data_IF_890267022555
#
_entry.id   IF_890267022555
#
_cell.length_a   1.000
_cell.length_b   1.000
_cell.length_c   1.000
_cell.angle_alpha   90.00
_cell.angle_beta   90.00
_cell.angle_gamma   90.00
#
_symmetry.space_group_name_H-M   'P 1'
#
loop_
_entity.id
_entity.type
_entity.pdbx_description
1 polymer ?
#
# COMPACT_ATOMS: atom_id res chain seq x y z
N UNK A 1 34.85 -1.23 -2.06
CA UNK A 1 34.06 -2.28 -2.50
C UNK A 1 33.35 -1.41 -3.16
N UNK A 2 33.64 -0.36 -4.28
CA UNK A 2 32.60 0.61 -4.69
C UNK A 2 32.77 0.88 -6.84
N UNK A 3 34.01 0.03 -6.76
CA UNK A 3 34.31 -0.25 -8.37
C UNK A 3 33.40 -0.82 -9.07
N UNK A 4 33.68 -2.30 -7.94
CA UNK A 4 32.49 -3.12 -8.93
C UNK A 4 31.16 -2.96 -9.28
N UNK A 5 30.58 -2.01 -8.60
CA UNK A 5 29.19 -1.84 -8.89
C UNK A 5 29.09 -0.73 -10.08
N UNK A 6 30.19 0.38 -10.48
CA UNK A 6 30.38 1.03 -11.82
C UNK A 6 30.44 0.09 -13.02
N UNK A 7 31.25 -1.19 -13.31
CA UNK A 7 31.34 -1.63 -13.60
C UNK A 7 30.15 -3.15 -14.53
N UNK A 8 29.31 -3.20 -13.27
CA UNK A 8 27.93 -3.78 -13.54
C UNK A 8 27.00 -3.30 -14.24
N UNK A 9 26.97 -1.63 -13.59
CA UNK A 9 25.83 -0.53 -14.37
C UNK A 9 26.58 -0.53 -15.70
N UNK A 10 27.58 -0.20 -16.40
CA UNK A 10 27.94 0.35 -17.26
C UNK A 10 27.44 -1.17 -18.26
N UNK A 11 27.64 -2.11 -17.97
CA UNK A 11 28.16 -3.59 -18.41
C UNK A 11 25.99 -3.35 -18.64
N UNK A 12 25.58 -3.32 -17.84
CA UNK A 12 24.04 -3.42 -17.92
C UNK A 12 23.50 -2.52 -19.12
N UNK A 13 24.02 -1.48 -19.18
CA UNK A 13 23.63 -0.13 -20.16
C UNK A 13 24.32 -0.12 -21.42
N UNK A 14 25.74 -0.92 -21.62
CA UNK A 14 26.35 -1.35 -23.08
C UNK A 14 24.96 -1.40 -24.11
N UNK A 15 23.91 -2.05 -23.77
CA UNK A 15 23.20 -2.93 -24.93
C UNK A 15 21.67 -1.62 -25.11
N UNK A 16 21.59 -0.62 -24.08
CA UNK A 16 19.90 0.16 -24.53
C UNK A 16 20.99 1.60 -25.62
N UNK A 17 19.29 1.79 -26.15
CA UNK A 17 19.36 2.60 -27.36
C UNK A 17 19.40 3.92 -26.54
N UNK A 18 20.12 4.47 -26.96
CA UNK A 18 20.63 6.14 -26.53
C UNK A 18 19.20 6.36 -26.35
N UNK A 19 18.52 7.26 -25.86
CA UNK A 19 17.30 7.88 -25.65
C UNK A 19 17.72 9.00 -26.76
N UNK A 20 16.35 9.17 -27.27
CA UNK A 20 15.93 10.25 -28.61
C UNK A 20 16.86 11.25 -28.31
N UNK A 21 17.47 12.39 -28.90
CA UNK A 21 17.65 13.62 -28.32
C UNK A 21 16.38 14.09 -28.76
N UNK A 22 16.78 15.31 -27.75
CA UNK A 22 15.41 16.57 -27.41
C UNK A 22 14.77 16.47 -26.53
N UNK A 23 13.29 17.27 -26.16
CA UNK A 23 13.06 17.02 -25.08
C UNK A 23 11.88 15.13 -25.04
N UNK A 24 11.75 14.79 -23.91
CA UNK A 24 11.12 13.13 -24.51
C UNK A 24 9.65 13.58 -23.94
N UNK A 25 9.50 14.86 -23.43
CA UNK A 25 8.32 14.81 -23.08
C UNK A 25 7.07 15.69 -24.53
N UNK A 26 8.17 16.48 -25.13
CA UNK A 26 7.65 16.87 -26.42
C UNK A 26 7.40 15.54 -27.50
N UNK A 27 8.19 14.79 -27.11
CA UNK A 27 8.30 13.41 -28.61
C UNK A 27 6.93 12.73 -27.81
N UNK A 28 6.89 12.14 -26.61
CA UNK A 28 6.25 11.10 -26.41
C UNK A 28 4.73 11.79 -26.48
N UNK A 29 4.34 13.76 -26.60
CA UNK A 29 3.35 14.40 -26.98
C UNK A 29 2.64 14.18 -28.35
N UNK A 30 3.54 14.21 -29.42
CA UNK A 30 3.92 14.42 -30.75
C UNK A 30 3.18 12.79 -31.26
N UNK A 31 3.67 11.70 -30.68
CA UNK A 31 3.30 10.54 -30.97
C UNK A 31 1.54 10.34 -30.77
N UNK A 32 1.16 10.84 -29.22
CA UNK A 32 -0.16 11.04 -28.76
C UNK A 32 -1.11 11.04 -29.96
N UNK A 33 -0.92 12.23 -30.24
CA UNK A 33 -1.48 13.33 -31.10
C UNK A 33 -2.19 12.67 -32.19
N UNK A 34 -1.44 11.84 -33.11
CA UNK A 34 -1.71 10.75 -34.24
C UNK A 34 -2.72 10.17 -34.54
N UNK A 35 -2.68 9.12 -33.06
CA UNK A 35 -3.90 8.48 -32.78
C UNK A 35 -5.45 8.93 -33.02
N UNK A 36 -5.58 10.19 -32.07
CA UNK A 36 -6.74 11.21 -32.38
C UNK A 36 -7.59 11.02 -33.78
N UNK A 37 -6.74 11.26 -34.55
CA UNK A 37 -7.42 11.54 -36.40
C UNK A 37 -8.70 10.17 -36.85
N UNK A 38 -8.01 9.04 -36.61
CA UNK A 38 -8.36 8.21 -37.26
C UNK A 38 -9.83 7.59 -36.42
N UNK A 39 -10.56 8.11 -35.91
CA UNK A 39 -12.14 8.06 -34.96
C UNK A 39 -12.89 8.88 -35.67
N UNK A 40 -12.66 9.94 -36.33
CA UNK A 40 -13.63 11.03 -36.70
C UNK A 40 -14.55 11.07 -37.89
N UNK A 41 -14.04 10.14 -38.90
CA UNK A 41 -14.59 9.61 -40.69
C UNK A 41 -15.80 8.00 -40.49
N UNK A 42 -16.67 8.31 -39.85
CA UNK A 42 -17.70 7.55 -40.32
C UNK A 42 -19.03 8.40 -39.77
N UNK A 43 -19.49 9.19 -40.05
CA UNK A 43 -21.12 9.99 -39.63
C UNK A 43 -20.69 11.72 -40.70
N UNK A 44 -21.24 10.69 -42.02
CA UNK A 44 -21.91 12.06 -42.57
C UNK A 44 -23.29 12.44 -42.83
N UNK A 45 -23.94 13.33 -42.33
CA UNK A 45 -24.82 14.00 -42.34
C UNK A 45 -25.72 14.93 -41.74
N UNK A 46 -25.46 15.69 -42.37
CA UNK A 46 -26.32 17.74 -42.35
C UNK A 46 -27.60 18.06 -41.05
N UNK A 47 -27.37 19.02 -40.52
CA UNK A 47 -28.16 20.12 -40.51
C UNK A 47 -29.02 20.04 -39.11
N UNK A 48 -28.62 21.53 -38.44
CA UNK A 48 -29.23 22.25 -37.48
C UNK A 48 -30.84 21.50 -36.46
N UNK A 49 -30.41 21.88 -35.15
CA UNK A 49 -31.18 22.24 -33.98
C UNK A 49 -30.68 23.26 -32.79
N UNK A 50 -30.63 23.25 -32.61
CA UNK A 50 -30.15 24.62 -31.55
C UNK A 50 -30.75 23.86 -29.96
N UNK A 51 -30.57 22.84 -29.24
CA UNK A 51 -31.34 22.73 -27.87
C UNK A 51 -30.31 22.81 -27.26
N UNK A 52 -30.15 23.89 -26.03
CA UNK A 52 -29.67 24.33 -24.94
C UNK A 52 -29.74 23.25 -24.15
N UNK A 53 -28.93 22.54 -23.96
CA UNK A 53 -28.53 21.45 -22.78
C UNK A 53 -26.91 21.96 -22.14
N UNK A 54 -26.98 22.60 -21.06
CA UNK A 54 -25.82 22.34 -19.92
C UNK A 54 -24.95 21.48 -20.23
N UNK A 55 -23.82 21.65 -21.49
CA UNK A 55 -22.35 20.47 -21.38
C UNK A 55 -22.19 21.27 -20.15
N UNK A 56 -21.96 20.38 -19.06
CA UNK A 56 -21.12 20.70 -18.20
C UNK A 56 -19.49 20.70 -18.60
N UNK A 57 -18.75 21.52 -18.41
CA UNK A 57 -17.42 21.66 -18.35
C UNK A 57 -17.25 21.09 -17.40
N UNK A 58 -16.46 19.91 -17.59
CA UNK A 58 -15.91 19.20 -16.50
C UNK A 58 -14.74 19.96 -16.88
N UNK A 59 -13.93 20.72 -15.57
CA UNK A 59 -13.05 20.63 -15.47
C UNK A 59 -11.66 20.06 -15.10
N UNK A 60 -11.32 19.26 -16.00
CA UNK A 60 -10.13 17.86 -15.69
C UNK A 60 -9.10 18.77 -15.68
N UNK A 61 -8.71 19.55 -14.30
CA UNK A 61 -7.16 20.23 -14.25
C UNK A 61 -6.35 18.24 -13.82
N UNK A 62 -6.26 18.06 -15.03
CA UNK A 62 -4.79 17.13 -14.70
C UNK A 62 -4.01 17.88 -13.26
N UNK A 63 -3.95 17.45 -12.27
CA UNK A 63 -3.55 17.76 -10.94
C UNK A 63 -1.97 16.64 -11.48
N UNK A 64 -0.98 17.09 -11.06
CA UNK A 64 -0.04 16.37 -11.27
C UNK A 64 0.04 16.09 -9.85
N UNK A 65 -0.96 15.15 -8.72
CA UNK A 65 -0.12 14.77 -7.64
C UNK A 65 0.40 13.43 -7.72
N UNK A 66 1.60 13.35 -8.59
CA UNK A 66 2.39 12.63 -7.54
C UNK A 66 2.02 12.78 -5.74
N UNK A 67 1.26 12.58 -5.56
CA UNK A 67 1.23 12.58 -3.95
C UNK A 67 2.06 11.33 -3.56
N UNK A 68 3.62 11.87 -3.03
CA UNK A 68 4.20 11.52 -1.88
C UNK A 68 3.54 10.37 -1.07
N UNK A 69 3.30 9.26 -1.18
CA UNK A 69 2.74 7.86 -0.30
C UNK A 69 3.45 8.80 0.82
N UNK A 70 2.44 9.18 1.56
CA UNK A 70 3.12 9.52 3.30
C UNK A 70 2.79 8.42 3.70
N UNK A 71 4.84 8.38 4.12
CA UNK A 71 5.09 7.29 5.25
C UNK A 71 4.70 8.23 6.13
N UNK A 72 3.54 7.71 6.41
CA UNK A 72 2.39 7.41 7.63
C UNK A 72 2.62 6.24 8.24
N UNK A 73 2.62 5.10 7.00
CA UNK A 73 3.24 3.74 8.06
C UNK A 73 5.12 4.03 8.01
N UNK A 74 5.15 4.57 9.37
CA UNK A 74 7.01 4.44 10.22
C UNK A 74 7.75 3.38 9.23
N UNK A 75 8.80 3.69 8.09
CA UNK A 75 9.39 2.71 7.28
C UNK A 75 9.75 0.54 8.54
N UNK A 76 9.80 1.41 9.29
CA UNK A 76 9.49 0.37 10.72
C UNK A 76 8.64 -0.38 10.89
N UNK A 77 6.91 0.01 10.79
CA UNK A 77 6.02 -0.58 10.33
C UNK A 77 5.76 -1.77 9.47
N UNK A 78 5.89 -1.20 8.13
CA UNK A 78 6.35 -2.02 6.59
C UNK A 78 7.72 -3.05 7.14
N UNK A 79 8.45 -2.41 7.67
CA UNK A 79 9.57 -3.56 8.19
C UNK A 79 9.59 -4.68 8.74
N UNK A 80 8.07 -4.43 9.99
CA UNK A 80 8.22 -5.32 10.86
C UNK A 80 7.23 -6.55 10.43
N UNK A 81 5.92 -5.89 9.27
CA UNK A 81 5.44 -6.64 8.42
C UNK A 81 6.40 -8.06 7.18
N UNK A 82 8.09 -7.47 7.67
CA UNK A 82 8.96 -8.01 6.25
C UNK A 82 9.75 -9.08 7.23
N UNK A 83 9.63 -8.66 8.96
CA UNK A 83 10.70 -9.07 9.66
C UNK A 83 10.58 -10.78 9.96
N UNK A 84 9.73 -11.15 9.60
CA UNK A 84 8.91 -13.00 9.37
C UNK A 84 9.26 -13.50 8.10
N UNK A 85 10.68 -14.19 7.76
CA UNK A 85 10.98 -14.42 6.64
C UNK A 85 9.76 -15.75 6.54
N UNK A 86 9.57 -16.33 7.58
CA UNK A 86 8.12 -17.76 7.19
C UNK A 86 6.77 -16.96 6.27
N UNK A 87 6.61 -15.80 6.44
CA UNK A 87 5.51 -14.65 6.02
C UNK A 87 6.07 -14.00 4.52
N UNK A 88 4.77 -14.88 3.62
CA UNK A 88 4.52 -14.31 2.52
C UNK A 88 3.57 -12.99 2.62
N UNK A 89 4.40 -11.92 2.49
CA UNK A 89 3.59 -10.20 2.60
C UNK A 89 2.77 -9.85 1.28
N UNK A 90 3.88 -11.02 0.41
CA UNK A 90 3.75 -10.51 -1.03
C UNK A 90 2.58 -11.37 -2.03
N UNK A 91 2.03 -12.04 -1.17
CA UNK A 91 0.62 -12.38 -1.58
C UNK A 91 -0.62 -11.32 -1.39
N UNK A 92 -1.31 -11.37 -2.36
CA UNK A 92 -2.93 -11.18 -2.08
C UNK A 92 -4.10 -12.47 -2.10
N UNK A 93 -3.20 -13.33 -2.19
CA UNK A 93 -4.30 -14.76 -2.46
C UNK A 93 -3.65 -15.46 -1.21
N UNK A 94 -5.16 -16.27 -0.63
CA UNK A 94 -5.16 -16.92 1.06
C UNK A 94 -4.17 -16.02 2.06
N UNK A 95 -4.34 -15.21 1.97
CA UNK A 95 -4.43 -14.27 3.60
C UNK A 95 -4.59 -14.90 4.79
N UNK A 96 -3.95 -15.05 5.36
CA UNK A 96 -4.20 -16.00 6.89
C UNK A 96 -3.95 -15.20 8.10
N UNK A 97 -3.03 -14.60 8.36
CA UNK A 97 -2.22 -13.29 8.92
C UNK A 97 -2.71 -12.36 8.83
N UNK A 98 -3.18 -11.71 9.62
CA UNK A 98 -3.91 -10.09 9.46
C UNK A 98 -3.55 -9.08 10.69
N UNK A 99 -2.89 -8.44 10.25
CA UNK A 99 -2.72 -7.31 11.32
C UNK A 99 -3.05 -5.35 11.31
N UNK A 100 -4.47 -5.07 12.46
CA UNK A 100 -4.60 -3.93 12.03
C UNK A 100 -3.56 -3.03 13.38
N UNK A 101 -3.04 -2.35 12.22
CA UNK A 101 -2.50 -1.25 13.26
C UNK A 101 -3.17 -0.12 13.90
N UNK A 102 -3.10 1.08 14.90
CA UNK A 102 -3.62 1.70 15.18
C UNK A 102 -3.53 2.84 15.34
N UNK A 103 -4.12 3.68 15.26
CA UNK A 103 -3.85 5.04 14.86
C UNK A 103 -3.18 5.84 16.52
N UNK A 104 -1.99 6.45 16.30
CA UNK A 104 -1.14 6.94 17.65
C UNK A 104 -2.29 7.89 18.51
N UNK A 105 -3.39 8.45 18.10
CA UNK A 105 -3.87 9.46 19.04
C UNK A 105 -5.69 8.02 19.45
N UNK A 106 -5.25 6.92 18.95
CA UNK A 106 -6.86 5.80 19.25
C UNK A 106 -6.95 6.10 21.24
N UNK A 107 -7.88 6.38 21.17
CA UNK A 107 -9.13 6.57 22.11
C UNK A 107 -9.26 5.25 22.44
N UNK A 108 -9.42 4.87 24.10
CA UNK A 108 -9.69 3.60 25.11
C UNK A 108 -11.16 3.21 24.95
N UNK A 109 -12.22 4.17 24.43
CA UNK A 109 -13.44 3.53 23.65
C UNK A 109 -13.74 3.42 22.26
N UNK A 110 -12.42 3.96 21.31
CA UNK A 110 -12.05 3.44 19.86
C UNK A 110 -11.72 1.70 20.10
N UNK A 111 -10.49 1.63 21.01
CA UNK A 111 -10.03 0.31 20.47
C UNK A 111 -10.78 -0.75 21.72
N UNK A 112 -11.94 -0.27 22.75
CA UNK A 112 -12.83 -1.03 23.06
C UNK A 112 -13.65 -1.82 21.71
N UNK A 113 -14.47 -0.46 21.01
CA UNK A 113 -15.23 -0.90 20.14
C UNK A 113 -14.74 -1.89 19.05
N UNK A 114 -13.06 -1.67 18.12
CA UNK A 114 -12.53 -2.56 17.48
C UNK A 114 -12.45 -4.04 18.01
N UNK A 115 -11.63 -4.09 19.26
CA UNK A 115 -12.04 -4.93 20.03
C UNK A 115 -12.97 -6.06 19.80
N UNK A 116 -14.35 -5.54 20.36
CA UNK A 116 -15.18 -6.13 20.60
C UNK A 116 -15.63 -6.52 19.27
N UNK A 117 -15.89 -5.53 18.60
CA UNK A 117 -15.94 -6.43 16.93
C UNK A 117 -15.03 -7.21 16.20
N UNK A 118 -13.84 -7.53 16.70
CA UNK A 118 -13.26 -8.25 16.23
C UNK A 118 -13.11 -9.47 16.81
N UNK A 119 -13.51 -10.12 17.94
CA UNK A 119 -14.11 -10.81 19.02
C UNK A 119 -15.61 -11.47 18.51
N UNK A 120 -16.56 -10.63 17.94
CA UNK A 120 -17.66 -11.14 17.36
C UNK A 120 -17.68 -11.76 16.16
N UNK A 121 -16.66 -11.26 15.25
CA UNK A 121 -16.12 -11.71 13.92
C UNK A 121 -16.12 -12.78 13.97
N UNK A 122 -17.06 -13.59 12.77
CA UNK A 122 -16.88 -15.01 12.58
C UNK A 122 -15.83 -15.81 11.52
N UNK A 123 -15.16 -14.32 10.99
CA UNK A 123 -13.94 -14.32 9.94
C UNK A 123 -12.04 -14.29 10.99
N UNK A 124 -13.12 -14.14 12.06
CA UNK A 124 -11.35 -14.28 12.81
C UNK A 124 -11.57 -15.31 14.00
N UNK A 125 -10.47 -16.34 13.89
CA UNK A 125 -9.87 -17.23 14.38
C UNK A 125 -9.31 -17.07 16.07
N UNK A 126 -8.24 -16.36 16.09
CA UNK A 126 -7.40 -16.08 16.85
C UNK A 126 -7.28 -14.37 16.97
N UNK A 127 -6.94 -14.10 17.81
CA UNK A 127 -6.95 -12.14 18.19
C UNK A 127 -6.37 -12.26 19.47
N UNK A 128 -4.93 -11.31 19.27
CA UNK A 128 -4.03 -10.67 20.33
C UNK A 128 -3.80 -9.42 19.94
N UNK A 129 -3.76 -8.61 20.92
CA UNK A 129 -3.91 -7.17 21.40
C UNK A 129 -1.69 -7.18 21.38
N UNK A 130 -1.38 -6.54 20.82
CA UNK A 130 0.03 -6.02 20.94
C UNK A 130 0.42 -4.44 21.37
N UNK A 131 0.55 -4.34 22.27
CA UNK A 131 0.67 -2.62 23.04
C UNK A 131 2.08 -2.30 22.43
N UNK A 132 2.42 -1.52 22.30
CA UNK A 132 3.74 -0.48 21.81
C UNK A 132 5.06 -1.50 22.21
N UNK A 133 4.68 -1.56 23.64
CA UNK A 133 5.96 -2.19 24.30
C UNK A 133 6.05 -3.31 24.08
N UNK A 134 5.07 -3.97 23.86
CA UNK A 134 5.30 -5.26 23.52
C UNK A 134 5.99 -5.55 21.87
N UNK A 135 5.60 -4.48 21.41
CA UNK A 135 5.91 -4.33 19.45
C UNK A 135 7.34 -3.95 19.87
N UNK A 136 8.06 -2.97 20.62
CA UNK A 136 9.05 -2.67 20.72
C UNK A 136 10.04 -3.96 21.15
N UNK A 137 9.49 -4.39 22.21
CA UNK A 137 10.32 -5.61 22.35
C UNK A 137 10.87 -6.43 20.93
N UNK A 138 9.49 -7.18 20.36
CA UNK A 138 9.41 -7.73 19.18
C UNK A 138 10.33 -7.60 18.18
N UNK A 139 10.42 -6.10 17.83
CA UNK A 139 11.01 -5.35 16.89
C UNK A 139 12.39 -5.04 17.44
N UNK A 140 13.15 -5.38 18.64
CA UNK A 140 14.53 -5.63 19.05
C UNK A 140 14.69 -6.80 18.87
N UNK A 141 13.86 -7.98 18.98
CA UNK A 141 14.15 -9.66 18.45
C UNK A 141 14.75 -9.33 17.06
N UNK A 142 13.64 -9.26 16.68
CA UNK A 142 13.77 -8.94 14.48
C UNK A 142 14.55 -8.34 14.54
N UNK A 143 15.31 -7.85 14.96
CA UNK A 143 16.43 -6.61 14.04
C UNK A 143 17.63 -6.26 14.59
N UNK A 144 18.17 -7.76 15.72
CA UNK A 144 19.06 -7.68 16.41
C UNK A 144 20.13 -7.71 16.08
N UNK A 145 20.28 -8.15 14.52
CA UNK A 145 21.50 -8.26 13.90
C UNK A 145 21.71 -6.87 13.04
N UNK A 146 20.95 -5.58 13.26
CA UNK A 146 20.72 -4.43 12.43
C UNK A 146 20.77 -3.16 14.01
N UNK A 147 21.96 -3.31 14.74
CA UNK A 147 21.68 -2.18 16.07
C UNK A 147 21.41 -1.03 15.70
N UNK A 148 22.08 -0.62 14.65
CA UNK A 148 22.00 0.93 13.81
C UNK A 148 20.60 1.01 13.65
N UNK A 149 19.68 0.41 12.98
CA UNK A 149 18.40 0.45 12.83
C UNK A 149 17.62 0.40 14.25
N UNK A 150 17.87 -0.68 15.08
CA UNK A 150 16.90 -0.61 16.69
C UNK A 150 17.10 0.78 16.89
N UNK A 151 18.23 1.51 17.13
CA UNK A 151 18.69 2.49 17.93
C UNK A 151 17.88 3.73 17.35
N UNK A 152 17.68 3.76 15.73
CA UNK A 152 16.80 4.53 14.93
C UNK A 152 15.08 4.97 15.26
N UNK A 153 14.37 3.57 15.88
CA UNK A 153 13.30 3.42 15.95
C UNK A 153 13.07 3.43 17.44
N UNK A 154 12.14 4.46 17.91
CA UNK A 154 11.67 4.39 19.29
C UNK A 154 10.29 4.15 19.40
N UNK A 155 10.07 3.46 20.37
CA UNK A 155 8.83 2.64 21.24
C UNK A 155 7.58 3.43 20.44
N UNK A 156 7.61 4.66 21.13
CA UNK A 156 6.94 5.31 20.26
C UNK A 156 6.51 5.81 18.90
N UNK A 157 7.15 5.21 18.11
CA UNK A 157 7.37 4.72 16.56
C UNK A 157 6.55 3.58 16.03
N UNK A 158 6.19 2.87 16.90
CA UNK A 158 5.53 1.68 16.76
C UNK A 158 4.24 1.91 17.44
N UNK A 159 3.12 1.82 16.28
CA UNK A 159 1.77 1.73 16.59
C UNK A 159 1.63 0.32 17.23
N UNK A 160 0.30 0.53 18.40
CA UNK A 160 -0.40 -0.58 19.08
C UNK A 160 -1.21 -1.32 17.70
N UNK A 161 -1.06 -2.82 17.84
CA UNK A 161 -1.90 -3.72 16.61
C UNK A 161 -2.77 -4.58 17.39
N UNK A 162 -3.64 -5.04 16.79
CA UNK A 162 -4.60 -6.47 16.76
C UNK A 162 -4.17 -7.25 15.76
N UNK A 163 -3.68 -8.62 16.32
CA UNK A 163 -2.93 -9.28 15.53
C UNK A 163 -4.12 -10.65 15.56
N UNK A 164 -4.19 -11.02 14.41
CA UNK A 164 -5.24 -11.98 14.21
C UNK A 164 -4.37 -13.19 13.20
N UNK A 165 -5.81 -13.85 13.10
CA UNK A 165 -6.07 -14.86 12.03
C UNK A 165 -7.06 -15.43 11.45
N UNK A 166 -7.13 -15.74 10.30
CA UNK A 166 -8.47 -15.66 9.52
C UNK A 166 -8.86 -17.11 9.73
N UNK A 167 -10.44 -17.67 9.94
CA UNK A 167 -11.03 -18.52 9.84
C UNK A 167 -10.66 -19.07 8.18
N UNK A 168 -11.14 -18.17 6.98
CA UNK A 168 -10.93 -18.65 5.74
C UNK A 168 -10.47 -17.30 5.34
N UNK A 169 -9.23 -17.69 3.86
CA UNK A 169 -8.35 -16.37 3.45
C UNK A 169 -9.43 -16.21 2.28
N UNK A 170 -10.46 -16.51 2.39
CA UNK A 170 -11.20 -15.87 1.10
C UNK A 170 -12.12 -14.53 1.59
N UNK A 171 -12.21 -14.63 2.67
CA UNK A 171 -12.79 -13.72 3.58
C UNK A 171 -12.07 -12.40 3.70
N UNK A 172 -10.52 -12.16 3.66
CA UNK A 172 -9.90 -11.09 3.58
C UNK A 172 -10.40 -9.71 2.93
N UNK A 173 -10.84 -9.68 1.88
CA UNK A 173 -11.27 -8.78 1.00
C UNK A 173 -12.80 -7.98 1.67
N UNK A 174 -14.07 -8.82 2.37
CA UNK A 174 -15.09 -8.70 3.30
C UNK A 174 -14.57 -7.93 4.31
N UNK A 175 -13.49 -8.98 5.16
CA UNK A 175 -12.81 -8.24 6.13
C UNK A 175 -12.28 -6.98 6.06
N UNK A 176 -11.40 -6.67 5.23
CA UNK A 176 -10.86 -5.55 4.73
C UNK A 176 -11.83 -4.46 5.08
N UNK A 177 -12.74 -4.62 3.79
CA UNK A 177 -14.17 -3.71 3.71
C UNK A 177 -14.97 -3.23 5.12
N UNK A 178 -15.19 -4.02 6.11
CA UNK A 178 -15.59 -3.82 7.52
C UNK A 178 -14.58 -3.19 7.77
N UNK A 179 -13.48 -3.32 7.99
CA UNK A 179 -12.43 -2.56 9.11
C UNK A 179 -11.50 -1.19 8.54
N UNK A 180 -11.22 -1.47 7.65
CA UNK A 180 -10.21 -0.12 7.01
C UNK A 180 -10.56 0.90 7.15
N UNK A 181 -11.73 1.47 7.45
CA UNK A 181 -12.35 2.85 7.69
C UNK A 181 -12.94 2.98 9.11
N UNK A 182 -12.75 2.28 10.06
CA UNK A 182 -13.10 2.36 11.15
C UNK A 182 -12.53 3.24 11.99
N UNK A 183 -12.87 3.98 13.07
CA UNK A 183 -12.10 5.11 13.90
C UNK A 183 -11.35 4.24 14.83
N UNK A 184 -10.23 4.98 14.57
CA UNK A 184 -9.03 4.15 15.62
C UNK A 184 -8.19 3.31 14.52
N UNK A 185 -8.65 2.91 13.01
CA UNK A 185 -8.16 2.14 12.67
C UNK A 185 -6.59 2.88 11.55
N UNK A 186 -5.49 2.73 11.61
CA UNK A 186 -4.51 3.48 10.50
C UNK A 186 -4.12 2.15 9.51
N UNK A 187 -4.02 1.22 9.40
CA UNK A 187 -3.65 0.47 8.56
C UNK A 187 -4.10 -0.87 8.95
N UNK A 188 -4.14 -1.85 7.32
CA UNK A 188 -4.25 -3.05 7.70
C UNK A 188 -3.73 -3.73 6.67
N UNK A 189 -2.67 -4.97 7.71
CA UNK A 189 -2.26 -5.29 6.48
C UNK A 189 -2.29 -7.04 6.51
N UNK A 190 -2.03 -7.49 5.50
CA UNK A 190 -2.27 -9.01 5.59
C UNK A 190 -1.24 -9.69 5.10
N UNK A 191 -0.79 -11.22 5.10
CA UNK A 191 0.16 -12.19 4.94
C UNK A 191 -0.36 -13.66 5.05
N UNK A 192 0.40 -14.25 4.60
CA UNK A 192 0.51 -16.15 4.97
C UNK A 192 1.64 -15.88 5.56
N UNK A 193 1.29 -16.83 7.12
CA UNK A 193 2.42 -17.24 7.46
C UNK A 193 2.30 -18.86 8.08
N UNK A 194 3.34 -19.21 7.33
CA UNK A 194 2.60 -20.75 7.62
C UNK A 194 3.43 -21.52 8.86
N UNK A 195 2.17 -21.87 9.66
CA UNK A 195 2.70 -22.27 10.87
C UNK A 195 1.82 -21.60 12.16
N UNK A 196 0.77 -20.46 11.79
CA UNK A 196 0.18 -20.55 12.85
C UNK A 196 -1.48 -20.72 12.99
N UNK A 197 -1.69 -21.91 11.90
CA UNK A 197 -2.70 -22.66 12.53
C UNK A 197 -2.93 -23.09 13.56
N UNK A 198 -2.77 -23.01 14.82
CA UNK A 198 -2.86 -23.99 16.30
C UNK A 198 -4.36 -24.42 15.70
#
# INVERSE_FOLDING_TARGET
>A
MEQNLKELFDRALEGEPLPPPGDLTLTAMGAGRRIRRRRQFLVGGSAAAALVGALVLVNVVPGPESGEVPLTVPAAAAAMAKARPECDWTTRQNVTDVSIFLTYEVTDAQRAAIESGLQADPTVRNLDFESREAAYVKFKELWKDSPDFVQSVGPESLPESFRLTMTRASRYPDFLATYQHQPGVQDIVGGLCPGTSK
#
